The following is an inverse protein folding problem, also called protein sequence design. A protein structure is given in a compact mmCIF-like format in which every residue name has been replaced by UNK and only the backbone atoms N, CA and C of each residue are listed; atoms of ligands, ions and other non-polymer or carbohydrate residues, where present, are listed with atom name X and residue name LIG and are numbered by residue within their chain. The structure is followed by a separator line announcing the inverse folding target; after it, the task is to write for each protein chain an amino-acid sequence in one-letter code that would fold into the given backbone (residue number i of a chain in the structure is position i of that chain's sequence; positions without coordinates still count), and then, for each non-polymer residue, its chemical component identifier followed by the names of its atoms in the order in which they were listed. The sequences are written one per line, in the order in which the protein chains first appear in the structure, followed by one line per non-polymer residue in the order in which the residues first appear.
data_IF_516074052178
#
_entry.id   IF_516074052178
#
_cell.length_a   1.000
_cell.length_b   1.000
_cell.length_c   1.000
_cell.angle_alpha   90.00
_cell.angle_beta   90.00
_cell.angle_gamma   90.00
#
_symmetry.space_group_name_H-M   'P 1'
#
loop_
_entity.id
_entity.type
_entity.pdbx_description
1 polymer ?
#
# COMPACT_ATOMS: atom_id res chain seq x y z
N UNK A 1 18.44 27.94 -1.56
CA UNK A 1 17.00 28.05 -2.10
C UNK A 1 16.36 26.59 -0.84
N UNK A 2 15.20 27.25 -0.36
CA UNK A 2 14.20 25.74 -0.23
C UNK A 2 13.59 25.19 -1.32
N UNK A 3 13.42 23.73 -1.66
CA UNK A 3 12.81 23.02 -2.62
C UNK A 3 11.24 23.58 -1.96
N UNK A 4 10.70 24.23 -3.08
CA UNK A 4 9.01 24.45 -2.90
C UNK A 4 8.52 23.52 -3.30
N UNK A 5 7.41 22.39 -3.25
CA UNK A 5 6.62 21.69 -3.54
C UNK A 5 6.48 21.68 -5.18
N UNK A 6 6.54 20.78 -5.96
CA UNK A 6 5.20 21.56 -7.16
C UNK A 6 4.17 22.04 -6.99
N UNK A 7 3.69 22.76 -7.63
CA UNK A 7 1.84 23.34 -7.64
C UNK A 7 1.36 22.15 -7.42
N UNK A 8 1.70 20.98 -8.53
CA UNK A 8 0.54 20.27 -9.01
C UNK A 8 0.46 18.61 -7.68
N UNK A 9 1.69 18.73 -6.77
CA UNK A 9 2.02 17.85 -5.88
C UNK A 9 0.84 18.49 -4.52
N UNK A 10 1.38 20.07 -4.13
CA UNK A 10 0.80 20.57 -3.31
C UNK A 10 -1.08 20.26 -3.38
N UNK A 11 -1.85 19.63 -2.31
CA UNK A 11 -3.03 19.32 -2.43
C UNK A 11 -3.83 18.58 -3.00
N UNK A 12 -2.83 18.00 -3.91
CA UNK A 12 -3.02 16.88 -5.19
C UNK A 12 -3.74 15.30 -3.85
N UNK A 13 -4.80 14.91 -4.36
CA UNK A 13 -5.17 13.49 -3.43
C UNK A 13 -5.40 12.30 -4.65
N UNK A 14 -4.11 11.63 -4.15
CA UNK A 14 -4.31 10.32 -5.48
C UNK A 14 -5.12 9.88 -5.54
N UNK A 15 -5.64 8.82 -6.34
CA UNK A 15 -6.58 7.75 -6.15
C UNK A 15 -5.59 6.91 -5.56
N UNK A 16 -5.96 6.48 -5.01
CA UNK A 16 -4.83 5.07 -4.31
C UNK A 16 -5.77 3.86 -3.99
N UNK A 17 -5.21 2.88 -4.80
CA UNK A 17 -5.34 1.00 -4.44
C UNK A 17 -4.91 0.25 -3.57
N UNK A 18 -4.97 0.07 -2.15
CA UNK A 18 -4.70 -0.50 -0.95
C UNK A 18 -4.66 -2.09 -1.53
N UNK A 19 -3.60 -2.82 -1.47
CA UNK A 19 -3.93 -4.44 -1.77
C UNK A 19 -3.48 -5.05 -0.56
N UNK A 20 -4.48 -5.90 0.05
CA UNK A 20 -3.92 -6.64 1.71
C UNK A 20 -4.20 -5.20 2.24
N UNK A 21 -5.72 -5.74 3.20
CA UNK A 21 -6.49 -5.08 4.11
C UNK A 21 -6.13 -5.58 5.51
N UNK A 22 -4.96 -5.79 5.77
CA UNK A 22 -4.20 -6.46 7.01
C UNK A 22 -3.97 -4.69 7.80
N UNK A 23 -3.33 -5.17 9.07
CA UNK A 23 -3.09 -4.25 9.38
C UNK A 23 -2.29 -3.08 9.39
N UNK A 24 -0.92 -3.45 8.40
CA UNK A 24 -0.55 -2.25 7.22
C UNK A 24 -1.24 -1.91 6.68
N UNK A 25 -2.36 -2.03 5.56
CA UNK A 25 -3.04 -2.19 4.90
C UNK A 25 -4.28 -0.95 5.41
N UNK A 26 -4.40 -1.12 6.78
CA UNK A 26 -5.38 -0.07 7.26
C UNK A 26 -4.96 1.02 7.45
N UNK A 27 -3.61 0.85 7.81
CA UNK A 27 -2.53 1.94 8.64
C UNK A 27 -2.24 3.05 7.08
N UNK A 28 -2.19 2.39 5.84
CA UNK A 28 -1.95 2.97 4.75
C UNK A 28 -3.73 3.77 4.98
N UNK A 29 -4.73 3.28 4.94
CA UNK A 29 -6.00 3.79 4.39
C UNK A 29 -6.67 4.72 5.97
N UNK A 30 -5.44 4.90 6.91
CA UNK A 30 -5.63 6.08 7.71
C UNK A 30 -5.52 7.08 6.97
N UNK A 31 -4.46 7.15 6.15
CA UNK A 31 -3.49 8.01 5.69
C UNK A 31 -4.18 8.46 4.37
N UNK A 32 -4.88 7.85 3.40
CA UNK A 32 -5.60 8.15 2.14
C UNK A 32 -7.01 7.71 2.43
N UNK A 33 -7.76 8.34 3.21
CA UNK A 33 -9.35 8.15 3.59
C UNK A 33 -10.25 7.80 2.25
N UNK A 34 -9.93 8.63 1.35
CA UNK A 34 -10.60 8.12 -0.08
C UNK A 34 -10.41 6.85 -0.92
N UNK A 35 -8.99 6.28 0.14
CA UNK A 35 -8.51 4.60 -0.78
C UNK A 35 -9.81 3.79 -1.27
N UNK A 36 -9.49 2.79 -1.85
CA UNK A 36 -10.00 1.86 -2.20
C UNK A 36 -9.33 0.76 -1.62
N UNK A 37 -9.77 -0.26 -1.12
CA UNK A 37 -9.23 -1.75 -0.65
C UNK A 37 -9.17 -2.32 -1.65
N UNK A 38 -8.66 -3.93 -1.36
CA UNK A 38 -8.98 -5.34 -1.86
C UNK A 38 -8.30 -6.41 -0.63
N UNK A 39 -8.93 -7.35 -0.64
CA UNK A 39 -8.28 -8.42 0.18
C UNK A 39 -8.38 -9.96 -0.44
N UNK A 40 -8.16 -11.14 0.01
CA UNK A 40 -7.92 -11.76 -0.32
C UNK A 40 -9.65 -12.86 -1.03
N UNK A 41 -10.64 -11.58 -0.68
CA UNK A 41 -11.94 -11.78 -1.51
C UNK A 41 -12.13 -11.33 -2.67
N UNK A 42 -10.96 -10.66 -3.44
CA UNK A 42 -10.89 -10.19 -4.35
C UNK A 42 -11.89 -8.30 -4.75
N UNK A 43 -13.10 -8.09 -3.62
CA UNK A 43 -13.91 -7.58 -3.41
C UNK A 43 -13.18 -6.04 -3.36
N UNK A 44 -13.43 -4.94 -3.84
CA UNK A 44 -12.86 -3.84 -4.08
C UNK A 44 -13.97 -2.68 -3.26
N UNK A 45 -13.48 -2.31 -2.12
CA UNK A 45 -14.38 -1.20 -1.24
C UNK A 45 -13.75 -0.34 -0.70
N UNK A 46 -14.60 0.93 -0.41
CA UNK A 46 -14.02 1.79 0.18
C UNK A 46 -13.03 1.82 1.35
N UNK A 47 -12.38 2.89 2.00
CA UNK A 47 -11.36 2.73 3.40
C UNK A 47 -12.55 2.58 4.31
N UNK A 48 -13.54 3.31 3.95
CA UNK A 48 -14.68 3.25 4.88
C UNK A 48 -15.77 2.11 4.86
N UNK A 49 -15.39 0.94 4.03
CA UNK A 49 -15.75 -0.33 3.93
C UNK A 49 -17.08 -0.50 3.28
N UNK A 50 -17.85 0.52 2.37
CA UNK A 50 -18.56 0.36 1.34
C UNK A 50 -18.21 -0.72 0.29
N UNK A 51 -19.16 -1.33 -0.52
CA UNK A 51 -18.62 -2.11 -2.01
C UNK A 51 -18.05 -1.00 -3.05
N UNK A 52 -17.10 -1.07 -3.50
CA UNK A 52 -17.02 0.05 -4.66
C UNK A 52 -17.24 -0.70 -5.96
N UNK A 53 -18.64 -0.66 -6.29
CA UNK A 53 -19.20 -1.54 -7.48
C UNK A 53 -19.17 -1.15 -8.45
N UNK A 54 -18.07 -0.12 -8.96
CA UNK A 54 -17.38 0.63 -10.28
C UNK A 54 -16.63 1.50 -9.97
N UNK A 55 -14.95 0.28 -10.90
CA UNK A 55 -14.07 1.25 -11.00
C UNK A 55 -13.70 1.95 -12.36
N UNK A 56 -14.16 2.87 -12.67
CA UNK A 56 -13.66 3.47 -14.00
C UNK A 56 -12.78 4.19 -14.86
N UNK A 57 -11.97 4.19 -13.63
CA UNK A 57 -10.65 4.73 -13.92
C UNK A 57 -9.42 3.96 -13.17
N UNK A 58 -8.16 4.21 -14.12
CA UNK A 58 -6.91 3.54 -13.27
C UNK A 58 -6.68 4.39 -11.91
N UNK A 59 -5.89 4.39 -10.77
CA UNK A 59 -5.71 4.31 -10.15
C UNK A 59 -4.01 4.82 -10.32
N UNK A 60 -3.92 6.41 -9.11
CA UNK A 60 -2.35 6.96 -9.58
C UNK A 60 -1.32 6.08 -8.81
N UNK A 61 -1.54 5.59 -7.72
CA UNK A 61 -0.95 5.22 -6.86
C UNK A 61 -1.25 3.44 -6.19
N UNK A 62 -0.45 2.43 -6.18
CA UNK A 62 -0.70 1.20 -5.63
C UNK A 62 -0.11 0.74 -4.61
N UNK A 63 -0.41 0.41 -2.96
CA UNK A 63 0.19 -0.04 -2.46
C UNK A 63 -0.53 -1.83 -2.16
N UNK A 64 1.29 -2.32 -1.66
CA UNK A 64 1.04 -3.81 -1.68
C UNK A 64 1.36 -3.87 -0.04
N UNK A 65 -0.08 -4.81 0.09
CA UNK A 65 0.13 -4.56 1.88
C UNK A 65 -0.08 -6.00 2.45
N UNK A 66 -0.18 -6.72 1.80
CA UNK A 66 0.47 -8.12 1.95
C UNK A 66 1.22 -9.26 2.78
N UNK A 67 0.74 -10.50 3.49
CA UNK A 67 1.89 -10.59 4.27
C UNK A 67 2.89 -11.48 3.63
N UNK A 68 4.04 -11.73 4.52
CA UNK A 68 5.00 -11.83 4.05
C UNK A 68 5.92 -13.14 5.05
N UNK A 69 5.31 -14.33 4.91
CA UNK A 69 5.90 -15.08 6.03
C UNK A 69 7.20 -15.46 5.55
N UNK A 70 7.92 -16.09 6.80
CA UNK A 70 8.95 -17.20 6.52
C UNK A 70 8.68 -18.31 6.17
N UNK A 71 9.33 -18.62 5.17
CA UNK A 71 9.51 -19.46 4.02
C UNK A 71 9.93 -20.96 5.39
N UNK A 72 10.17 -22.36 5.07
CA UNK A 72 10.68 -23.53 5.64
C UNK A 72 12.00 -22.98 6.26
N UNK A 73 13.02 -22.88 4.72
CA UNK A 73 14.28 -22.64 5.06
C UNK A 73 14.49 -21.30 5.44
N UNK A 74 13.79 -20.29 6.14
CA UNK A 74 14.00 -18.91 6.76
C UNK A 74 14.21 -18.04 5.88
N UNK A 75 13.95 -17.84 4.62
CA UNK A 75 13.93 -17.23 3.61
C UNK A 75 12.48 -16.05 3.77
N UNK A 76 12.48 -15.25 2.91
CA UNK A 76 10.75 -14.52 3.00
C UNK A 76 10.34 -15.04 1.66
N UNK A 77 8.75 -15.42 2.47
CA UNK A 77 8.42 -15.86 0.91
C UNK A 77 7.49 -15.12 0.58
N UNK A 78 7.44 -13.90 -0.62
CA UNK A 78 7.53 -13.02 -1.61
C UNK A 78 6.42 -13.43 -2.40
N UNK A 79 5.98 -14.61 -2.61
CA UNK A 79 4.52 -15.09 -3.76
C UNK A 79 3.54 -14.53 -3.31
N UNK A 80 2.77 -14.04 -2.38
CA UNK A 80 2.03 -13.01 -2.27
C UNK A 80 1.77 -11.65 -2.80
N UNK A 81 3.02 -11.07 -2.47
CA UNK A 81 3.50 -9.54 -2.88
C UNK A 81 3.62 -9.87 -4.98
N UNK A 82 4.25 -10.79 -5.51
CA UNK A 82 4.41 -10.85 -6.81
C UNK A 82 2.63 -11.45 -7.26
N UNK A 83 1.80 -12.08 -6.96
CA UNK A 83 0.86 -12.67 -6.97
C UNK A 83 0.08 -10.94 -6.79
N UNK A 84 -0.16 -10.69 -6.04
CA UNK A 84 -0.99 -9.16 -5.49
C UNK A 84 -0.43 -8.36 -6.84
N UNK A 85 0.60 -8.09 -7.15
CA UNK A 85 1.19 -7.26 -8.00
C UNK A 85 0.44 -7.58 -9.06
N UNK A 86 1.25 -8.74 -9.86
CA UNK A 86 0.81 -8.83 -11.02
C UNK A 86 -0.95 -9.26 -11.47
N UNK A 87 -1.50 -9.31 -10.80
CA UNK A 87 -3.08 -9.30 -10.63
C UNK A 87 -3.72 -8.05 -10.53
N UNK A 88 -3.31 -7.31 -9.86
CA UNK A 88 -3.94 -5.86 -10.04
C UNK A 88 -2.82 -4.60 -10.60
N UNK A 89 -1.56 -4.87 -10.97
CA UNK A 89 -0.38 -3.63 -11.83
C UNK A 89 -1.30 -3.02 -12.94
N UNK A 90 -2.36 -3.61 -13.55
CA UNK A 90 -2.92 -2.60 -14.48
C UNK A 90 -4.24 -1.91 -14.57
N UNK A 91 -4.13 -1.65 -13.09
CA UNK A 91 -5.29 -0.75 -12.32
C UNK A 91 -4.24 0.13 -11.59
N UNK A 92 -2.84 0.23 -11.26
CA UNK A 92 -2.10 1.55 -11.13
C UNK A 92 -1.60 2.33 -11.72
N UNK A 93 -1.23 3.07 -11.73
CA UNK A 93 0.23 3.82 -12.59
C UNK A 93 1.76 3.48 -11.69
N UNK A 94 1.78 3.72 -10.55
CA UNK A 94 2.63 3.72 -9.72
C UNK A 94 2.70 2.78 -8.54
N UNK A 95 3.60 2.01 -7.83
CA UNK A 95 3.13 1.02 -7.27
C UNK A 95 4.57 1.11 -6.20
N UNK A 96 3.80 0.89 -4.58
CA UNK A 96 4.48 1.00 -3.43
C UNK A 96 4.87 -0.35 -2.52
N UNK A 97 5.85 -1.01 -2.42
CA UNK A 97 5.70 -2.37 -1.52
C UNK A 97 5.59 -1.47 -0.37
N UNK A 98 4.85 -2.09 0.78
CA UNK A 98 5.15 -1.98 1.98
C UNK A 98 5.39 -3.50 3.02
N UNK A 99 4.59 -4.55 2.34
CA UNK A 99 5.05 -5.58 2.83
C UNK A 99 6.65 -5.53 2.96
N UNK A 100 7.21 -6.62 4.03
CA UNK A 100 8.79 -7.02 4.10
C UNK A 100 9.20 -8.06 3.10
N UNK A 101 9.87 -7.66 2.00
CA UNK A 101 10.58 -8.26 1.10
C UNK A 101 12.01 -8.13 1.00
N UNK A 102 12.47 -9.16 0.25
CA UNK A 102 13.64 -9.93 0.44
C UNK A 102 14.38 -8.27 -0.47
N UNK A 103 15.52 -7.86 -0.27
CA UNK A 103 16.75 -7.41 -1.58
C UNK A 103 16.73 -7.82 -2.90
N UNK A 104 16.09 -6.81 -3.78
CA UNK A 104 16.13 -6.99 -5.21
C UNK A 104 14.28 -7.54 -5.72
N UNK A 105 13.41 -7.76 -4.88
CA UNK A 105 12.29 -8.05 -5.12
C UNK A 105 11.51 -6.75 -6.05
N UNK A 106 11.45 -5.45 -5.26
CA UNK A 106 11.72 -4.00 -6.26
C UNK A 106 12.16 -4.32 -7.48
N UNK A 107 13.03 -4.08 -7.84
CA UNK A 107 13.56 -4.02 -9.14
C UNK A 107 13.17 -5.46 -10.37
N UNK A 108 12.75 -6.54 -9.78
CA UNK A 108 12.07 -7.79 -10.11
C UNK A 108 10.38 -7.09 -10.63
N UNK A 109 9.88 -6.24 -9.84
CA UNK A 109 8.36 -6.09 -10.45
C UNK A 109 8.34 -4.89 -10.96
N UNK A 110 9.37 -4.40 -11.41
CA UNK A 110 9.40 -3.32 -12.18
C UNK A 110 10.13 -1.68 -12.33
N UNK A 111 10.15 -0.84 -12.89
CA UNK A 111 10.49 0.13 -13.14
C UNK A 111 9.76 1.81 -12.27
N UNK A 112 8.17 1.23 -12.34
CA UNK A 112 7.24 1.98 -11.70
C UNK A 112 6.64 1.69 -10.20
N UNK A 113 7.81 0.53 -9.68
CA UNK A 113 7.53 -0.25 -8.08
C UNK A 113 8.89 0.62 -7.60
N UNK A 114 8.12 1.41 -6.18
CA UNK A 114 9.45 1.67 -5.17
C UNK A 114 9.05 0.80 -3.87
N UNK A 115 10.26 1.07 -3.24
CA UNK A 115 9.75 -0.26 -1.66
C UNK A 115 9.87 1.21 -0.50
N UNK A 116 9.00 0.86 0.16
CA UNK A 116 9.04 1.91 1.52
C UNK A 116 8.54 0.68 3.01
N UNK A 117 9.76 0.73 3.54
CA UNK A 117 9.42 -0.32 4.40
C UNK A 117 8.33 0.39 5.64
N UNK A 118 7.88 -0.59 6.51
CA UNK A 118 6.75 -0.16 7.35
C UNK A 118 7.55 -0.57 8.70
N UNK A 119 7.38 0.38 9.96
CA UNK A 119 8.06 0.32 11.09
C UNK A 119 6.81 0.34 12.10
N UNK A 120 5.69 1.18 11.66
CA UNK A 120 4.72 0.39 13.08
C UNK A 120 4.68 -0.06 13.60
N UNK A 121 4.63 0.56 15.25
CA UNK A 121 4.43 -0.82 16.35
C UNK A 121 5.89 -1.62 16.59
N UNK A 122 7.16 -1.03 15.79
CA UNK A 122 8.26 -1.66 16.42
C UNK A 122 9.06 -0.14 17.45
N UNK A 123 8.51 0.72 17.87
CA UNK A 123 8.87 1.62 18.30
C UNK A 123 7.91 2.36 19.82
N UNK A 124 8.53 1.78 21.07
CA UNK A 124 7.53 2.31 22.20
C UNK A 124 6.86 3.87 22.01
N UNK A 125 6.15 4.17 22.13
CA UNK A 125 5.57 5.68 21.76
C UNK A 125 5.76 6.89 20.74
N UNK A 126 6.27 5.83 19.83
CA UNK A 126 6.07 6.70 18.26
C UNK A 126 4.77 7.41 18.27
N UNK A 127 4.79 8.60 17.59
CA UNK A 127 4.32 9.44 17.62
C UNK A 127 2.98 9.09 16.86
N UNK A 128 3.00 8.53 15.99
CA UNK A 128 1.41 8.19 14.88
C UNK A 128 1.38 6.99 15.46
N UNK A 129 1.60 6.63 16.65
CA UNK A 129 0.50 5.40 17.43
C UNK A 129 -0.21 6.16 17.76
N UNK A 130 -0.36 7.03 18.57
CA UNK A 130 -1.30 7.74 19.20
C UNK A 130 -1.42 9.00 19.22
N UNK A 131 -1.52 9.75 17.89
CA UNK A 131 -1.74 10.83 17.44
C UNK A 131 -2.99 11.23 16.47
N UNK A 132 -3.46 10.04 16.11
CA UNK A 132 -4.14 10.38 14.96
C UNK A 132 -6.06 10.61 15.42
N UNK A 133 -6.63 11.57 15.69
CA UNK A 133 -7.84 11.68 16.68
C UNK A 133 -8.79 11.08 16.01
N UNK A 134 -8.94 10.17 16.16
CA UNK A 134 -10.35 9.40 15.44
C UNK A 134 -10.43 7.70 16.06
N UNK A 135 -9.69 7.87 17.38
CA UNK A 135 -10.64 6.72 18.10
C UNK A 135 -11.78 7.75 19.11
#
# INVERSE_FOLDING_TARGET
MKPQPHPEVVNAQPRVLIVGWGHVGQQVGRHFTEAHHVDVDGMVCAATGELAEQLSEPYDLGFICVPTPEGKDGRCDTRMVEDAFYMWQARARYWCIKSTVEVGTTERLGANVCFSPEYYGETLGHPLRDSIPFV
#
